data_IF_407316999628
#
_entry.id   IF_407316999628
#
_cell.length_a   1.000
_cell.length_b   1.000
_cell.length_c   1.000
_cell.angle_alpha   90.00
_cell.angle_beta   90.00
_cell.angle_gamma   90.00
#
_symmetry.space_group_name_H-M   'P 1'
#
loop_
_entity.id
_entity.type
_entity.pdbx_description
1 polymer ?
#
# COMPACT_ATOMS: atom_id res chain seq x y z
N UNK A 1 -19.10 -8.92 -23.18
CA UNK A 1 -18.94 -10.04 -24.24
C UNK A 1 -17.36 -9.51 -25.31
N UNK A 2 -17.35 -8.07 -24.59
CA UNK A 2 -16.05 -7.49 -24.78
C UNK A 2 -14.45 -7.78 -24.13
N UNK A 3 -14.66 -8.12 -22.90
CA UNK A 3 -14.03 -8.44 -21.97
C UNK A 3 -13.15 -10.10 -22.38
N UNK A 4 -14.57 -10.87 -22.23
CA UNK A 4 -14.26 -12.25 -22.75
C UNK A 4 -13.53 -12.07 -24.06
N UNK A 5 -13.47 -11.52 -25.17
CA UNK A 5 -13.12 -11.29 -26.41
C UNK A 5 -11.64 -11.03 -26.21
N UNK A 6 -11.44 -10.06 -25.28
CA UNK A 6 -9.64 -9.53 -25.01
C UNK A 6 -9.19 -10.60 -24.05
N UNK A 7 -10.10 -11.38 -23.44
CA UNK A 7 -9.31 -12.88 -22.59
C UNK A 7 -8.98 -13.70 -23.92
N UNK A 8 -10.05 -13.83 -24.66
CA UNK A 8 -9.66 -14.76 -25.73
C UNK A 8 -8.87 -14.18 -26.70
N UNK A 9 -8.81 -13.24 -27.36
CA UNK A 9 -7.36 -12.98 -28.19
C UNK A 9 -6.06 -12.72 -27.20
N UNK A 10 -5.69 -13.06 -26.01
CA UNK A 10 -4.73 -12.69 -25.16
C UNK A 10 -4.13 -14.02 -24.89
N UNK A 11 -5.07 -15.06 -24.28
CA UNK A 11 -5.02 -16.44 -23.89
C UNK A 11 -4.53 -16.97 -25.03
N UNK A 12 -5.22 -17.43 -26.01
CA UNK A 12 -5.56 -18.09 -26.74
C UNK A 12 -4.57 -17.82 -28.42
N UNK A 13 -5.35 -16.42 -29.13
CA UNK A 13 -5.29 -15.84 -30.36
C UNK A 13 -3.51 -15.64 -30.52
N UNK A 14 -2.97 -14.97 -29.75
CA UNK A 14 -1.87 -14.69 -29.75
C UNK A 14 -0.77 -15.31 -29.23
N UNK A 15 -0.88 -16.30 -28.32
CA UNK A 15 -0.09 -17.41 -27.61
C UNK A 15 0.30 -18.33 -29.17
N UNK A 16 -1.09 -18.49 -29.82
CA UNK A 16 -0.96 -19.38 -31.29
C UNK A 16 -0.27 -19.01 -32.58
N UNK A 17 -0.02 -17.35 -32.63
CA UNK A 17 0.67 -16.85 -33.32
C UNK A 17 1.97 -16.45 -33.38
N UNK A 18 2.67 -16.73 -32.01
CA UNK A 18 3.82 -16.99 -31.58
C UNK A 18 4.65 -17.93 -31.23
N UNK A 19 3.45 -19.06 -31.29
CA UNK A 19 4.02 -20.27 -31.21
C UNK A 19 4.07 -20.91 -32.85
N UNK A 20 3.91 -20.18 -33.64
CA UNK A 20 4.14 -20.38 -35.64
C UNK A 20 5.32 -19.46 -35.52
N UNK A 21 5.46 -18.06 -35.18
CA UNK A 21 6.34 -17.42 -35.37
C UNK A 21 6.87 -16.64 -33.96
N UNK A 22 8.05 -16.10 -33.57
CA UNK A 22 8.30 -15.37 -32.47
C UNK A 22 8.35 -14.41 -32.59
N UNK A 23 8.12 -13.70 -33.95
CA UNK A 23 7.32 -12.68 -33.92
C UNK A 23 5.76 -12.71 -34.40
N UNK A 24 4.96 -11.46 -34.47
CA UNK A 24 3.79 -11.53 -34.64
C UNK A 24 3.30 -11.21 -36.24
N UNK A 25 2.72 -11.90 -36.70
CA UNK A 25 2.40 -11.38 -38.05
C UNK A 25 1.70 -9.79 -38.36
N UNK A 26 1.95 -9.11 -39.09
CA UNK A 26 1.91 -7.60 -39.27
C UNK A 26 0.29 -7.37 -39.42
N UNK A 27 -0.54 -8.51 -40.45
CA UNK A 27 -1.20 -8.94 -40.81
C UNK A 27 -2.61 -8.70 -40.11
N UNK A 28 -1.85 -9.56 -38.81
CA UNK A 28 -2.85 -10.11 -37.62
C UNK A 28 -2.75 -8.74 -36.60
N UNK A 29 -1.65 -8.17 -36.31
CA UNK A 29 -1.72 -7.14 -35.70
C UNK A 29 -2.33 -5.90 -36.63
N UNK A 30 -2.27 -5.83 -37.55
CA UNK A 30 -3.61 -5.11 -38.40
C UNK A 30 -4.92 -5.20 -37.86
N UNK A 31 -5.15 -6.40 -38.14
CA UNK A 31 -6.51 -6.66 -37.86
C UNK A 31 -7.09 -6.34 -36.14
N UNK A 32 -6.10 -6.52 -35.92
CA UNK A 32 -6.40 -6.71 -33.98
C UNK A 32 -6.81 -4.79 -34.28
N UNK A 33 -5.71 -4.60 -34.18
CA UNK A 33 -5.38 -2.65 -33.93
C UNK A 33 -6.63 -1.63 -34.19
N UNK A 34 -6.61 -2.15 -35.92
CA UNK A 34 -7.44 -1.49 -36.91
C UNK A 34 -8.93 -1.65 -37.16
N UNK A 35 -8.96 -2.99 -36.78
CA UNK A 35 -10.33 -3.67 -36.81
C UNK A 35 -11.30 -3.32 -35.55
N UNK A 36 -11.72 -5.01 -34.92
CA UNK A 36 -12.59 -4.76 -34.56
C UNK A 36 -12.06 -4.64 -32.48
N UNK A 37 -11.06 -3.77 -32.57
CA UNK A 37 -10.40 -4.07 -31.35
C UNK A 37 -11.42 -3.10 -30.50
N UNK A 38 -11.51 -3.51 -29.03
CA UNK A 38 -12.65 -2.74 -28.26
C UNK A 38 -12.01 -0.76 -28.00
N UNK A 39 -12.65 -0.40 -27.80
CA UNK A 39 -11.83 1.04 -27.33
C UNK A 39 -12.63 1.24 -26.01
N UNK A 40 -11.77 1.89 -25.41
CA UNK A 40 -12.27 1.71 -23.56
C UNK A 40 -13.50 2.13 -22.86
N UNK A 41 -14.17 3.02 -24.12
CA UNK A 41 -15.81 3.61 -24.16
C UNK A 41 -16.51 1.96 -23.94
N UNK A 42 -16.03 1.25 -24.86
CA UNK A 42 -16.93 0.31 -25.01
C UNK A 42 -16.83 -0.47 -23.97
N UNK A 43 -15.68 -0.97 -23.06
CA UNK A 43 -15.21 -2.03 -21.81
C UNK A 43 -15.86 -1.10 -20.97
N UNK A 44 -15.80 0.09 -20.62
CA UNK A 44 -16.44 0.79 -19.17
C UNK A 44 -18.02 1.07 -19.65
N UNK A 45 -18.60 0.80 -20.70
CA UNK A 45 -20.11 1.07 -20.84
C UNK A 45 -20.59 -0.54 -20.86
N UNK A 46 -19.62 -1.50 -21.12
CA UNK A 46 -19.88 -3.38 -20.70
C UNK A 46 -20.14 -3.08 -19.34
N UNK A 47 -18.87 -2.76 -18.46
CA UNK A 47 -19.00 -2.76 -17.47
C UNK A 47 -19.97 -2.39 -16.38
N UNK A 48 -20.21 -0.34 -17.27
CA UNK A 48 -21.81 -0.45 -16.01
C UNK A 48 -23.24 -0.98 -16.48
N UNK A 49 -22.75 -1.78 -17.83
CA UNK A 49 -24.42 -2.47 -18.54
C UNK A 49 -24.28 -3.74 -17.51
N UNK A 50 -23.05 -4.05 -16.98
CA UNK A 50 -23.63 -5.37 -15.98
C UNK A 50 -23.98 -4.96 -14.67
N UNK A 51 -23.69 -3.61 -14.20
CA UNK A 51 -24.38 -2.95 -13.08
C UNK A 51 -25.43 -2.41 -13.36
N UNK A 52 -25.71 -2.39 -14.49
CA UNK A 52 -27.93 -1.80 -14.86
C UNK A 52 -28.69 -2.55 -14.38
N UNK A 53 -29.17 -1.98 -12.98
CA UNK A 53 -30.51 -2.72 -12.58
C UNK A 53 -29.62 -3.33 -11.16
N UNK A 54 -28.77 -3.52 -10.54
CA UNK A 54 -28.45 -3.25 -9.19
C UNK A 54 -28.00 -2.15 -8.06
N UNK A 55 -28.98 -2.21 -7.47
CA UNK A 55 -29.14 -1.34 -6.40
C UNK A 55 -28.42 -1.67 -4.92
N UNK A 56 -28.03 -3.26 -5.01
CA UNK A 56 -27.78 -4.42 -3.98
C UNK A 56 -26.37 -3.99 -3.92
N UNK A 57 -25.84 -3.44 -2.81
CA UNK A 57 -24.02 -3.33 -2.69
C UNK A 57 -23.58 -4.63 -2.85
N UNK A 58 -24.01 -5.59 -3.02
CA UNK A 58 -23.07 -7.11 -2.65
C UNK A 58 -23.26 -7.46 -4.30
N UNK A 59 -23.65 -6.49 -5.16
CA UNK A 59 -23.46 -7.22 -6.74
C UNK A 59 -23.05 -6.18 -7.38
N UNK A 60 -22.95 -4.99 -6.69
CA UNK A 60 -22.00 -4.15 -7.57
C UNK A 60 -20.70 -4.72 -6.91
N UNK A 61 -20.22 -5.39 -5.69
CA UNK A 61 -18.76 -6.16 -4.68
C UNK A 61 -18.83 -6.91 -6.02
N UNK A 62 -19.51 -8.39 -5.88
CA UNK A 62 -18.93 -9.36 -6.86
C UNK A 62 -18.84 -8.72 -8.13
N UNK A 63 -19.31 -7.45 -8.63
CA UNK A 63 -19.24 -7.36 -10.28
C UNK A 63 -17.85 -6.92 -10.34
N UNK A 64 -17.43 -5.94 -9.89
CA UNK A 64 -15.98 -5.04 -9.24
C UNK A 64 -14.66 -6.30 -9.14
N UNK A 65 -14.98 -7.19 -8.45
CA UNK A 65 -14.00 -8.00 -7.98
C UNK A 65 -14.04 -8.88 -9.12
N UNK A 66 -14.82 -9.67 -9.63
CA UNK A 66 -14.88 -9.96 -10.94
C UNK A 66 -14.24 -9.67 -12.62
N UNK A 67 -14.71 -8.60 -12.62
CA UNK A 67 -13.73 -7.60 -13.57
C UNK A 67 -12.34 -7.44 -12.83
N UNK A 68 -11.92 -7.41 -12.10
CA UNK A 68 -10.57 -7.23 -11.11
C UNK A 68 -9.72 -8.30 -11.41
N UNK A 69 -10.38 -9.56 -11.03
CA UNK A 69 -9.62 -10.72 -11.08
C UNK A 69 -9.71 -11.29 -12.56
N UNK A 70 -10.66 -10.79 -13.26
CA UNK A 70 -10.77 -10.71 -14.69
C UNK A 70 -9.54 -10.15 -15.62
N UNK A 71 -8.71 -8.91 -14.84
CA UNK A 71 -8.10 -8.39 -16.22
C UNK A 71 -6.98 -8.23 -15.16
N UNK A 72 -6.58 -8.26 -14.18
CA UNK A 72 -4.74 -7.66 -13.26
C UNK A 72 -4.53 -9.38 -14.27
N UNK A 73 -4.81 -10.46 -14.47
CA UNK A 73 -3.55 -11.52 -15.12
C UNK A 73 -3.59 -11.43 -16.35
N UNK A 74 -4.38 -10.52 -17.10
CA UNK A 74 -4.47 -10.21 -18.14
C UNK A 74 -3.13 -8.93 -18.64
N UNK A 75 -3.44 -8.33 -18.17
CA UNK A 75 -2.17 -6.63 -17.47
C UNK A 75 -0.96 -8.10 -17.06
N UNK A 76 -0.94 -8.64 -16.45
CA UNK A 76 0.58 -9.56 -16.06
C UNK A 76 0.72 -10.30 -17.33
N UNK A 77 0.32 -10.86 -17.86
CA UNK A 77 0.07 -11.70 -19.07
C UNK A 77 0.88 -10.90 -20.05
N UNK A 78 0.70 -9.71 -20.80
CA UNK A 78 0.74 -8.82 -21.49
C UNK A 78 2.25 -8.54 -21.22
N UNK A 79 2.67 -7.67 -20.14
CA UNK A 79 3.97 -7.40 -19.55
C UNK A 79 5.22 -8.97 -20.07
N UNK A 80 4.97 -9.94 -19.46
CA UNK A 80 5.77 -10.89 -19.82
C UNK A 80 6.25 -11.23 -21.26
N UNK A 81 5.75 -10.50 -22.51
CA UNK A 81 5.91 -10.90 -23.83
C UNK A 81 6.72 -9.66 -24.11
N UNK A 82 6.95 -9.12 -23.42
CA UNK A 82 8.04 -7.65 -23.39
C UNK A 82 9.55 -7.27 -22.55
N UNK A 83 10.24 -7.30 -23.17
CA UNK A 83 11.39 -7.02 -22.46
C UNK A 83 11.82 -6.18 -21.74
N UNK A 84 12.28 -5.97 -20.75
CA UNK A 84 12.24 -5.22 -19.30
C UNK A 84 12.69 -3.87 -19.87
N UNK A 85 12.92 -3.00 -20.71
CA UNK A 85 12.73 -2.36 -21.16
C UNK A 85 12.09 -1.40 -21.99
N UNK A 86 11.58 -2.29 -22.59
CA UNK A 86 9.87 -1.93 -22.96
C UNK A 86 8.76 -1.91 -21.76
N UNK A 87 8.65 -2.55 -20.92
CA UNK A 87 8.22 -2.12 -19.69
C UNK A 87 8.18 -0.89 -19.41
N UNK A 88 9.25 -0.70 -18.83
CA UNK A 88 9.57 0.93 -18.38
C UNK A 88 8.83 1.85 -19.27
N UNK A 89 9.22 1.56 -20.58
CA UNK A 89 8.00 2.65 -21.43
C UNK A 89 6.70 2.33 -21.99
N UNK A 90 5.93 1.22 -20.90
CA UNK A 90 4.52 0.84 -21.55
C UNK A 90 4.34 2.04 -21.88
N UNK A 91 4.40 3.51 -21.40
CA UNK A 91 3.09 4.69 -22.05
C UNK A 91 3.51 5.27 -23.23
N UNK A 92 4.91 5.06 -23.83
CA UNK A 92 5.33 5.28 -25.08
C UNK A 92 4.57 4.36 -25.97
N UNK A 93 3.75 4.40 -27.23
CA UNK A 93 3.28 3.37 -27.76
C UNK A 93 3.77 4.16 -29.54
N UNK A 94 4.79 3.29 -29.45
CA UNK A 94 5.44 3.73 -30.74
C UNK A 94 5.43 2.12 -31.76
N UNK A 95 4.94 2.79 -33.19
CA UNK A 95 4.51 1.49 -34.00
C UNK A 95 6.00 0.79 -34.13
N UNK A 96 6.15 -0.39 -33.84
CA UNK A 96 7.39 -1.32 -33.99
C UNK A 96 6.71 -2.76 -34.79
N UNK A 97 8.10 -2.80 -35.43
CA UNK A 97 7.51 -4.46 -36.14
C UNK A 97 7.88 -5.68 -35.96
N UNK A 98 8.40 -5.30 -34.47
CA UNK A 98 8.66 -6.98 -33.84
C UNK A 98 6.78 -6.92 -32.79
N UNK A 99 5.90 -6.06 -33.01
CA UNK A 99 4.52 -6.70 -32.80
C UNK A 99 4.04 -5.83 -30.93
N UNK A 100 5.41 -5.49 -30.45
CA UNK A 100 5.64 -4.72 -29.18
C UNK A 100 4.50 -3.99 -28.72
N UNK A 101 4.23 -2.89 -29.31
CA UNK A 101 3.01 -2.26 -30.30
C UNK A 101 1.63 -2.55 -29.57
N UNK A 102 1.51 -3.73 -29.73
CA UNK A 102 0.25 -4.09 -29.82
C UNK A 102 -0.16 -4.81 -28.12
N UNK A 103 1.07 -5.65 -27.70
CA UNK A 103 1.23 -5.79 -26.43
C UNK A 103 0.93 -4.17 -25.26
N UNK A 104 1.65 -3.38 -25.71
CA UNK A 104 1.84 -2.32 -24.76
C UNK A 104 -0.03 -1.51 -25.20
N UNK A 105 -0.64 -1.49 -26.43
CA UNK A 105 -1.89 -0.86 -26.95
C UNK A 105 -2.92 -1.76 -25.61
N UNK A 106 -2.97 -2.83 -26.06
CA UNK A 106 -4.02 -3.75 -25.40
C UNK A 106 -3.74 -3.83 -23.89
N UNK A 107 -2.39 -3.59 -22.76
CA UNK A 107 -2.14 -3.53 -22.17
C UNK A 107 -2.16 -2.20 -21.57
N UNK A 108 -2.32 -1.05 -22.08
CA UNK A 108 -2.82 0.16 -22.16
C UNK A 108 -4.32 0.13 -21.82
N UNK A 109 -5.07 -0.61 -22.53
CA UNK A 109 -6.24 -0.32 -22.73
C UNK A 109 -7.57 -1.40 -21.32
N UNK A 110 -6.83 -2.14 -20.89
CA UNK A 110 -6.74 -3.36 -19.76
C UNK A 110 -6.45 -2.26 -18.78
N UNK A 111 -5.36 -1.56 -18.43
CA UNK A 111 -5.02 -0.38 -17.34
C UNK A 111 -5.36 0.52 -17.35
N UNK A 112 -5.88 1.45 -18.11
CA UNK A 112 -7.17 2.28 -18.20
C UNK A 112 -8.44 2.43 -17.49
N UNK A 113 -9.11 0.55 -17.94
CA UNK A 113 -10.15 0.48 -17.45
C UNK A 113 -9.75 0.11 -15.61
N UNK A 114 -8.65 -0.96 -15.58
CA UNK A 114 -8.50 -1.32 -14.03
C UNK A 114 -8.22 0.23 -13.05
N UNK A 115 -7.71 1.76 -13.96
CA UNK A 115 -7.80 2.32 -13.56
C UNK A 115 -9.15 3.30 -13.17
N UNK A 116 -9.83 3.06 -14.34
CA UNK A 116 -11.26 3.45 -13.68
C UNK A 116 -11.80 2.37 -12.51
N UNK A 117 -11.69 1.50 -12.54
CA UNK A 117 -12.29 0.69 -11.22
C UNK A 117 -11.85 0.91 -9.96
N UNK A 118 -9.90 0.96 -9.70
CA UNK A 118 -9.82 2.06 -8.65
C UNK A 118 -10.37 3.15 -8.16
N UNK A 119 -10.36 4.44 -9.28
CA UNK A 119 -11.16 5.51 -9.31
C UNK A 119 -12.31 5.50 -8.63
N UNK A 120 -13.42 4.84 -9.22
CA UNK A 120 -14.70 4.81 -9.05
C UNK A 120 -14.94 3.74 -8.12
N UNK A 121 -14.79 2.76 -8.05
CA UNK A 121 -15.36 1.35 -7.24
C UNK A 121 -14.27 0.89 -6.24
N UNK A 122 -13.29 1.61 -5.51
CA UNK A 122 -12.49 0.63 -4.83
C UNK A 122 -12.81 0.33 -3.49
N UNK A 123 -13.63 0.95 -2.67
CA UNK A 123 -14.66 0.01 -1.78
C UNK A 123 -15.32 -0.90 -2.06
N UNK A 124 -15.17 -1.62 -2.91
CA UNK A 124 -15.65 -2.75 -3.93
C UNK A 124 -14.79 -3.19 -3.97
N UNK A 125 -13.42 -3.13 -4.75
CA UNK A 125 -12.34 -3.82 -4.74
C UNK A 125 -11.30 -5.03 -3.74
N UNK A 126 -11.37 -6.38 -4.11
CA UNK A 126 -10.64 -6.98 -3.10
C UNK A 126 -9.29 -6.42 -3.01
N UNK A 127 -9.52 -5.97 -1.64
CA UNK A 127 -8.04 -4.89 -1.20
C UNK A 127 -6.70 -6.28 -0.90
N UNK A 128 -6.90 -7.55 -0.55
CA UNK A 128 -6.30 -8.34 -0.26
C UNK A 128 -5.68 -9.14 -1.75
N UNK A 129 -6.36 -8.60 -2.68
CA UNK A 129 -5.92 -9.35 -4.45
C UNK A 129 -4.43 -8.22 -4.57
N UNK A 130 -3.99 -9.30 -5.65
CA UNK A 130 -2.57 -8.89 -6.10
C UNK A 130 -2.68 -7.12 -6.90
N UNK A 131 -1.89 -6.31 -6.97
CA UNK A 131 -1.88 -5.48 -7.86
C UNK A 131 -1.33 -6.20 -9.18
N UNK A 132 -1.60 -5.56 -10.55
CA UNK A 132 -0.89 -5.71 -11.70
C UNK A 132 0.75 -5.22 -11.54
N UNK A 133 1.39 -5.87 -12.07
CA UNK A 133 2.90 -6.31 -11.73
C UNK A 133 3.37 -4.76 -12.66
N UNK A 134 2.67 -4.37 -13.58
CA UNK A 134 3.05 -2.62 -13.76
C UNK A 134 3.40 -1.93 -12.74
N UNK A 135 1.94 -1.85 -12.20
CA UNK A 135 1.79 -0.72 -10.92
C UNK A 135 2.68 -1.42 -9.39
N UNK A 136 3.13 -2.48 -9.65
CA UNK A 136 4.18 -2.71 -8.36
C UNK A 136 5.41 -2.17 -9.00
N UNK A 137 6.01 -2.29 -10.15
CA UNK A 137 6.97 -1.69 -10.65
C UNK A 137 7.07 -0.05 -10.26
N UNK A 138 6.16 0.90 -11.08
CA UNK A 138 5.92 2.05 -10.89
C UNK A 138 5.96 2.55 -8.85
N UNK A 139 5.14 1.79 -8.34
CA UNK A 139 5.30 2.04 -6.97
C UNK A 139 6.46 1.95 -6.68
N UNK A 140 7.05 0.53 -6.84
CA UNK A 140 8.58 0.23 -6.06
C UNK A 140 9.75 1.22 -6.67
N UNK A 141 9.56 1.91 -7.61
CA UNK A 141 10.67 3.09 -7.98
C UNK A 141 9.87 4.28 -6.84
N UNK A 142 8.94 4.81 -6.99
CA UNK A 142 8.32 5.77 -6.47
C UNK A 142 9.09 5.23 -4.52
N UNK A 143 8.99 4.42 -4.06
CA UNK A 143 9.63 3.58 -2.97
C UNK A 143 10.73 3.69 -2.67
N UNK A 144 12.11 3.23 -3.62
CA UNK A 144 13.05 3.61 -3.75
C UNK A 144 13.73 4.39 -3.71
N UNK A 145 12.96 6.02 -4.73
CA UNK A 145 13.26 7.01 -4.37
C UNK A 145 13.05 7.90 -2.81
N UNK A 146 12.39 7.62 -2.47
CA UNK A 146 11.68 7.66 -0.93
C UNK A 146 12.46 7.41 -0.06
N UNK A 147 12.93 5.86 -0.24
CA UNK A 147 13.72 5.41 0.79
C UNK A 147 15.24 5.99 0.83
N UNK A 148 15.77 5.94 -0.24
CA UNK A 148 17.22 7.12 -0.67
C UNK A 148 16.87 8.45 -0.05
N UNK A 149 15.59 9.36 -0.30
CA UNK A 149 16.05 10.58 0.60
C UNK A 149 15.55 10.28 1.70
N UNK A 150 15.12 9.78 2.38
CA UNK A 150 14.81 9.18 3.82
C UNK A 150 16.08 8.79 4.63
N UNK A 151 16.49 7.67 3.97
CA UNK A 151 18.06 6.89 4.83
C UNK A 151 19.26 8.06 4.24
N UNK A 152 19.27 9.18 2.91
CA UNK A 152 20.22 10.24 3.03
C UNK A 152 20.06 11.32 4.18
N UNK A 153 18.74 11.29 4.74
CA UNK A 153 18.72 12.72 5.42
C UNK A 153 19.36 12.63 6.57
N UNK A 154 20.40 13.21 7.47
CA UNK A 154 20.57 14.07 8.87
C UNK A 154 20.01 13.63 9.65
N UNK A 155 18.85 14.82 9.68
CA UNK A 155 17.61 14.27 10.79
C UNK A 155 17.10 12.71 10.73
N UNK A 156 17.33 11.94 9.89
CA UNK A 156 16.49 10.45 10.16
C UNK A 156 17.46 9.79 10.53
N UNK A 157 19.06 9.93 10.13
CA UNK A 157 20.15 9.33 10.54
C UNK A 157 20.47 9.61 12.18
N UNK A 158 19.71 10.75 12.57
CA UNK A 158 20.17 10.74 13.90
C UNK A 158 19.50 10.47 15.08
N UNK A 159 18.48 9.32 13.99
CA UNK A 159 17.74 8.91 15.29
C UNK A 159 18.06 7.44 15.84
N UNK A 160 17.63 7.08 16.79
CA UNK A 160 18.20 5.46 17.17
C UNK A 160 18.18 4.44 16.24
N UNK A 161 18.78 3.64 16.10
CA UNK A 161 18.79 2.99 15.19
C UNK A 161 18.34 1.63 14.94
N UNK A 162 17.16 1.69 16.29
CA UNK A 162 16.43 0.88 15.88
C UNK A 162 15.15 1.20 15.29
N UNK A 163 14.62 2.56 15.90
CA UNK A 163 13.86 2.94 15.80
C UNK A 163 13.70 3.22 14.10
N UNK A 164 15.02 3.62 13.33
CA UNK A 164 15.15 3.71 12.13
C UNK A 164 15.14 2.49 11.58
N UNK A 165 15.66 1.07 11.54
CA UNK A 165 14.79 -0.13 11.22
C UNK A 165 13.56 -0.38 10.90
N UNK A 166 13.17 -0.21 12.36
CA UNK A 166 11.91 -0.48 12.61
C UNK A 166 11.18 -0.04 11.36
N UNK A 167 10.80 1.40 11.40
CA UNK A 167 10.01 2.33 10.36
C UNK A 167 10.14 2.03 8.94
N UNK A 168 11.29 2.05 8.59
CA UNK A 168 11.69 1.86 7.04
C UNK A 168 11.64 0.25 6.87
N UNK A 169 11.00 -0.86 7.57
CA UNK A 169 11.57 -2.40 7.25
C UNK A 169 9.85 -2.52 5.95
N UNK A 170 8.69 -1.58 6.23
CA UNK A 170 7.63 -1.86 5.31
C UNK A 170 8.31 -1.24 4.24
N UNK A 171 8.82 -0.48 3.98
CA UNK A 171 9.59 -0.08 2.61
C UNK A 171 10.43 -1.00 2.18
N UNK A 172 11.45 -1.15 2.75
CA UNK A 172 12.28 -1.82 2.06
C UNK A 172 11.78 -3.42 1.77
N UNK A 173 10.55 -4.26 2.87
CA UNK A 173 9.92 -4.86 2.07
C UNK A 173 8.60 -4.65 0.90
N UNK A 174 8.68 -3.72 0.79
CA UNK A 174 7.58 -3.82 -0.58
C UNK A 174 8.54 -3.46 -1.73
N UNK A 175 10.15 -3.25 -2.24
CA UNK A 175 10.91 -3.38 -2.78
C UNK A 175 11.56 -4.47 -3.25
N UNK A 176 11.26 -5.38 -1.75
CA UNK A 176 11.94 -6.75 -2.15
C UNK A 176 11.32 -7.89 -3.00
N UNK A 177 11.98 -8.05 -4.08
CA UNK A 177 11.53 -9.36 -5.20
C UNK A 177 11.33 -10.51 -4.75
N UNK A 178 11.88 -10.83 -3.59
CA UNK A 178 11.33 -12.24 -2.37
C UNK A 178 9.53 -11.67 -2.17
N UNK A 179 9.67 -10.55 -1.53
CA UNK A 179 8.27 -10.57 -0.67
C UNK A 179 7.29 -10.28 -2.07
N UNK A 180 6.97 -10.50 -3.12
CA UNK A 180 5.99 -9.97 -4.08
C UNK A 180 4.37 -9.83 -3.99
N UNK A 181 4.18 -10.83 -2.98
CA UNK A 181 2.84 -10.95 -2.31
C UNK A 181 2.39 -10.15 -1.26
N UNK A 182 3.97 -9.29 -0.66
CA UNK A 182 2.86 -8.12 0.29
C UNK A 182 2.47 -6.75 -0.22
N UNK A 183 3.02 -6.57 -1.89
CA UNK A 183 2.37 -5.77 -2.37
C UNK A 183 0.92 -5.74 -2.79
N UNK A 184 -0.24 -5.66 -2.21
CA UNK A 184 -1.44 -6.15 -2.42
C UNK A 184 -2.23 -4.17 -2.32
N UNK A 185 -3.14 -4.22 -2.87
CA UNK A 185 -4.04 -3.01 -2.77
C UNK A 185 -3.71 -1.96 -1.46
N UNK A 186 -4.14 -3.20 -0.27
CA UNK A 186 -4.74 -2.05 1.51
C UNK A 186 -2.90 -1.90 1.77
N UNK A 187 -1.83 -2.53 1.35
CA UNK A 187 -0.68 -2.87 1.74
C UNK A 187 0.31 -1.51 0.93
N UNK A 188 -0.29 -1.25 -0.26
CA UNK A 188 0.48 -0.49 -1.10
C UNK A 188 -0.23 0.81 -0.33
N UNK A 189 -1.34 1.34 -0.17
CA UNK A 189 -1.96 2.63 0.53
C UNK A 189 -0.90 2.71 1.43
N UNK A 190 -1.04 1.85 2.77
CA UNK A 190 -0.38 2.25 3.67
C UNK A 190 0.79 2.79 3.94
N UNK A 191 1.79 1.73 2.73
CA UNK A 191 3.31 2.05 2.40
C UNK A 191 3.52 3.59 1.66
N UNK A 192 2.74 4.14 1.03
CA UNK A 192 2.78 4.91 0.30
C UNK A 192 2.15 6.54 1.31
N UNK A 193 1.29 6.01 2.32
CA UNK A 193 0.94 6.82 3.46
C UNK A 193 2.27 6.79 4.40
N UNK A 194 2.70 5.94 4.99
CA UNK A 194 3.77 5.59 5.45
C UNK A 194 5.40 6.52 5.07
N UNK A 195 5.59 6.41 3.54
CA UNK A 195 6.61 6.69 3.27
C UNK A 195 6.32 8.70 2.38
N UNK A 196 5.04 9.16 2.95
CA UNK A 196 4.71 10.14 2.60
C UNK A 196 4.97 11.00 4.59
N UNK A 197 4.34 10.15 4.87
CA UNK A 197 4.86 10.71 6.25
C UNK A 197 6.45 10.96 6.97
N UNK A 198 7.70 9.64 6.46
CA UNK A 198 8.79 9.61 6.61
C UNK A 198 9.28 10.62 5.66
N UNK A 199 8.66 11.32 4.28
CA UNK A 199 9.22 12.24 3.67
C UNK A 199 8.63 13.65 4.09
N UNK A 200 8.11 13.85 4.91
CA UNK A 200 7.29 14.92 5.33
C UNK A 200 8.49 15.00 7.07
N UNK A 201 8.67 14.33 7.41
CA UNK A 201 9.50 14.53 8.45
C UNK A 201 11.11 15.10 7.91
N UNK A 202 11.56 14.69 7.42
CA UNK A 202 12.89 14.79 6.81
C UNK A 202 12.69 16.07 6.14
N UNK A 203 12.25 16.82 5.32
CA UNK A 203 12.08 17.79 4.45
C UNK A 203 11.60 19.03 5.35
N UNK A 204 11.09 18.88 6.67
CA UNK A 204 10.85 19.90 7.30
C UNK A 204 12.27 20.72 8.35
N UNK A 205 13.07 20.31 8.31
CA UNK A 205 14.41 20.84 8.78
C UNK A 205 14.80 21.05 10.28
N UNK A 206 13.34 20.48 10.77
CA UNK A 206 13.71 21.18 12.31
C UNK A 206 12.83 20.26 12.98
N UNK A 207 12.05 19.04 12.28
CA UNK A 207 11.32 18.15 13.15
C UNK A 207 11.91 17.32 14.44
N UNK A 208 12.02 17.22 15.66
CA UNK A 208 12.00 16.35 16.52
C UNK A 208 11.29 15.13 16.44
N UNK A 209 12.56 14.27 17.24
CA UNK A 209 11.97 12.73 17.16
C UNK A 209 10.25 12.66 17.41
N UNK A 210 9.89 13.25 18.65
CA UNK A 210 8.47 13.05 19.01
C UNK A 210 7.44 13.60 17.62
N UNK A 211 8.00 14.38 16.29
CA UNK A 211 7.04 15.13 15.47
C UNK A 211 6.85 13.27 14.90
N UNK A 212 7.78 12.57 14.32
CA UNK A 212 8.04 11.29 14.02
C UNK A 212 7.27 10.21 14.44
N UNK A 213 6.98 10.36 16.09
CA UNK A 213 6.29 9.72 16.73
C UNK A 213 4.48 10.18 16.63
N UNK A 214 4.04 11.62 16.14
CA UNK A 214 2.75 12.14 15.99
C UNK A 214 2.43 11.37 14.36
N UNK A 215 3.29 11.27 13.80
CA UNK A 215 2.93 10.93 12.31
C UNK A 215 2.63 9.95 12.40
N UNK A 216 3.20 8.73 12.81
CA UNK A 216 3.76 7.49 12.55
C UNK A 216 1.93 6.83 13.66
N UNK A 217 1.47 7.89 14.80
CA UNK A 217 0.38 7.16 15.23
C UNK A 217 -0.77 8.03 14.58
N UNK A 218 -0.23 8.96 13.61
CA UNK A 218 -1.67 9.37 13.07
C UNK A 218 -1.83 8.27 12.05
N UNK A 219 -1.33 7.81 11.48
CA UNK A 219 -1.36 6.67 10.10
C UNK A 219 -1.56 5.37 11.29
N UNK A 220 -1.82 5.14 12.43
CA UNK A 220 -2.00 4.09 13.45
C UNK A 220 -0.65 2.96 12.96
N UNK A 221 0.75 3.20 13.10
CA UNK A 221 1.82 2.19 12.68
C UNK A 221 1.58 1.19 13.69
N UNK A 222 0.44 0.28 13.76
CA UNK A 222 0.41 -0.15 14.78
C UNK A 222 1.29 -1.77 14.87
N UNK A 223 2.54 -1.43 14.27
CA UNK A 223 3.47 -2.34 14.12
C UNK A 223 4.12 -3.12 14.82
N UNK A 224 4.54 -4.13 15.76
CA UNK A 224 4.35 -5.03 16.90
C UNK A 224 5.99 -4.65 17.71
N UNK A 225 6.88 -4.71 16.79
CA UNK A 225 8.68 -3.62 16.50
C UNK A 225 8.36 -2.49 17.41
N UNK A 226 7.42 -1.83 16.64
CA UNK A 226 7.06 -0.29 17.32
C UNK A 226 6.86 -0.04 18.55
N UNK A 227 5.18 -0.53 18.71
CA UNK A 227 4.84 -0.99 20.20
C UNK A 227 5.64 -0.95 20.98
N UNK A 228 6.63 -2.22 20.98
CA UNK A 228 7.15 -2.28 21.98
C UNK A 228 8.91 -1.65 22.49
N UNK A 229 9.57 -0.70 21.02
CA UNK A 229 9.60 0.04 21.02
C UNK A 229 9.54 1.14 21.80
N UNK A 230 7.97 1.80 21.69
CA UNK A 230 7.81 3.05 22.13
C UNK A 230 7.75 2.79 23.75
N UNK A 231 6.78 1.21 23.71
CA UNK A 231 7.07 0.96 25.69
C UNK A 231 8.25 0.87 26.52
N UNK A 232 9.44 0.74 25.43
CA UNK A 232 10.43 0.62 26.23
C UNK A 232 11.20 2.18 26.26
N UNK A 233 10.66 3.02 25.41
CA UNK A 233 11.29 4.55 25.66
C UNK A 233 10.37 4.99 26.88
N UNK A 234 9.28 4.38 26.89
CA UNK A 234 8.72 5.31 28.02
C UNK A 234 8.95 4.66 29.41
N UNK A 235 9.22 3.51 29.25
CA UNK A 235 9.92 2.47 31.00
C UNK A 235 11.47 3.31 30.89
N UNK A 236 11.53 3.84 29.91
CA UNK A 236 13.28 4.04 30.16
C UNK A 236 13.17 6.03 30.52
N UNK A 237 11.91 6.42 30.38
CA UNK A 237 11.49 7.57 30.24
C UNK A 237 10.66 7.90 32.32
N UNK A 238 10.70 6.84 32.61
CA UNK A 238 9.93 6.88 33.93
C UNK A 238 10.92 5.98 34.88
N UNK A 239 12.12 5.41 34.51
CA UNK A 239 13.01 4.77 35.49
C UNK A 239 13.65 5.42 36.30
N UNK A 240 14.17 6.54 35.57
CA UNK A 240 14.89 7.66 36.89
C UNK A 240 13.53 8.52 37.84
N UNK A 241 12.46 8.32 37.78
CA UNK A 241 11.47 8.99 38.48
C UNK A 241 11.27 8.01 39.94
N UNK A 242 11.80 8.46 40.67
CA UNK A 242 12.16 7.67 42.14
C UNK A 242 11.03 7.85 42.77
N UNK A 243 10.16 9.18 43.03
CA UNK A 243 9.10 9.86 43.34
C UNK A 243 7.75 8.65 42.82
N UNK A 244 7.10 7.56 43.48
CA UNK A 244 6.10 7.13 42.69
C UNK A 244 5.13 8.47 42.86
N UNK A 245 4.73 8.94 43.30
CA UNK A 245 3.62 10.46 42.54
C UNK A 245 4.01 11.30 41.62
N UNK A 246 5.34 11.32 41.32
CA UNK A 246 5.81 11.96 39.78
C UNK A 246 5.59 11.17 38.86
N UNK A 247 6.26 9.98 39.21
CA UNK A 247 5.72 8.89 38.44
C UNK A 247 4.06 8.40 37.49
N UNK A 248 2.98 8.18 38.92
CA UNK A 248 1.68 8.40 38.57
C UNK A 248 1.34 9.66 37.54
N UNK A 249 1.70 10.68 37.86
CA UNK A 249 1.10 11.94 37.31
C UNK A 249 1.86 11.96 35.78
N UNK A 250 2.83 11.67 35.54
CA UNK A 250 3.81 11.27 34.01
C UNK A 250 3.24 10.66 33.51
N UNK A 251 2.72 9.12 33.91
CA UNK A 251 1.66 8.18 33.68
C UNK A 251 0.09 8.65 33.29
N UNK A 252 -0.08 9.81 33.55
CA UNK A 252 -1.67 9.79 33.67
C UNK A 252 -1.81 10.79 32.57
N UNK A 253 -0.44 11.35 32.14
CA UNK A 253 -0.23 13.07 31.43
C UNK A 253 -0.13 12.55 30.18
N UNK A 254 0.67 11.15 29.79
CA UNK A 254 1.22 10.41 28.75
C UNK A 254 -0.19 9.53 28.30
N UNK A 255 -0.89 8.81 29.08
CA UNK A 255 -2.20 8.44 28.56
C UNK A 255 -3.02 9.76 27.62
N UNK A 256 -3.23 10.76 28.62
CA UNK A 256 -3.93 12.12 28.06
C UNK A 256 -3.14 12.25 26.74
N UNK A 257 -2.35 12.31 26.82
CA UNK A 257 -1.77 12.81 24.77
C UNK A 257 -1.70 11.27 24.23
N UNK A 258 -1.87 10.45 24.19
CA UNK A 258 -2.40 9.18 23.88
C UNK A 258 -3.59 9.52 23.08
N UNK A 259 -4.77 9.56 24.14
CA UNK A 259 -6.02 9.38 24.26
C UNK A 259 -6.15 11.01 22.88
N UNK A 260 -5.68 12.14 22.86
CA UNK A 260 -6.22 12.97 22.15
C UNK A 260 -5.29 13.04 20.98
N UNK A 261 -4.30 12.22 20.08
CA UNK A 261 -4.06 12.08 19.24
C UNK A 261 -5.10 11.55 18.26
N UNK A 262 -4.88 12.79 17.24
CA UNK A 262 -5.90 12.55 16.31
C UNK A 262 -5.07 11.10 15.01
N UNK A 263 -5.73 10.29 14.80
CA UNK A 263 -5.61 9.34 14.06
C UNK A 263 -6.81 8.96 12.76
N UNK A 264 -5.94 9.00 11.22
CA UNK A 264 -6.56 8.67 10.13
C UNK A 264 -7.54 7.78 10.21
N UNK A 265 -8.73 7.87 9.89
CA UNK A 265 -9.52 7.16 9.89
C UNK A 265 -9.27 5.67 8.81
N UNK A 266 -9.19 4.70 8.87
CA UNK A 266 -9.30 3.68 7.92
C UNK A 266 -7.56 3.49 7.64
N UNK A 267 -7.04 3.62 8.16
CA UNK A 267 -5.57 3.60 8.31
C UNK A 267 -4.62 3.27 9.47
N UNK A 268 -4.47 1.69 9.15
CA UNK A 268 -3.54 0.63 9.90
C UNK A 268 -2.57 -0.21 9.53
N UNK A 269 -1.69 -0.57 10.00
CA UNK A 269 -0.45 -0.96 9.06
C UNK A 269 -0.40 -2.58 8.97
N UNK A 270 -1.51 -3.49 10.62
CA UNK A 270 -2.55 -4.24 9.87
C UNK A 270 -3.70 -4.46 10.79
N UNK A 271 -4.24 -4.56 9.23
CA UNK A 271 -5.41 -4.35 9.75
C UNK A 271 -6.08 -5.48 10.41
N UNK A 272 -7.32 -5.12 11.46
CA UNK A 272 -8.00 -6.12 12.12
C UNK A 272 -7.43 -6.54 13.19
N UNK A 273 -5.67 -5.91 13.46
CA UNK A 273 -4.93 -5.79 14.61
C UNK A 273 -6.20 -4.57 15.96
N UNK A 274 -5.56 -4.55 16.86
CA UNK A 274 -5.69 -3.38 17.90
C UNK A 274 -5.39 -2.40 17.31
N UNK A 275 -5.65 -1.45 17.34
CA UNK A 275 -4.73 0.19 17.09
C UNK A 275 -3.68 -0.02 17.87
N UNK A 276 -2.92 1.16 17.43
CA UNK A 276 -1.43 1.80 18.65
C UNK A 276 -2.00 2.02 19.34
N UNK A 277 -3.30 2.99 19.39
CA UNK A 277 -3.62 3.84 20.38
C UNK A 277 -4.18 3.25 21.32
N UNK A 278 -5.26 1.71 20.83
CA UNK A 278 -5.82 1.19 21.75
C UNK A 278 -4.52 0.15 23.27
N UNK A 279 -3.29 -0.28 22.30
CA UNK A 279 -2.56 -0.87 22.80
C UNK A 279 -1.84 -0.26 23.54
N UNK A 280 -1.19 1.00 23.44
CA UNK A 280 -0.76 1.74 24.58
C UNK A 280 -1.59 2.13 25.49
N UNK A 281 -3.10 2.45 25.33
CA UNK A 281 -3.60 3.05 26.27
C UNK A 281 -3.79 1.67 27.31
N UNK A 282 -4.52 0.42 26.86
CA UNK A 282 -4.35 -0.64 27.54
C UNK A 282 -3.20 -0.81 28.52
N UNK A 283 -1.50 -0.98 27.78
CA UNK A 283 -0.96 -0.82 28.79
C UNK A 283 -0.64 0.06 29.72
N UNK A 284 -0.69 1.37 29.36
CA UNK A 284 -0.81 2.74 30.26
C UNK A 284 -1.66 2.75 31.46
N UNK A 285 -2.93 1.49 31.14
CA UNK A 285 -3.91 1.69 32.60
C UNK A 285 -3.70 0.87 32.98
N UNK A 286 -2.31 -0.15 32.88
CA UNK A 286 -2.08 -1.59 33.90
C UNK A 286 -0.87 -0.35 34.64
N UNK A 287 0.62 0.26 34.46
CA UNK A 287 1.11 0.67 35.00
C UNK A 287 1.03 1.71 35.59
N UNK A 288 -0.65 2.67 35.35
CA UNK A 288 -1.03 3.92 35.80
C UNK A 288 -1.83 2.88 37.35
N UNK A 289 -2.51 1.55 37.07
CA UNK A 289 -2.76 0.82 38.15
C UNK A 289 -1.76 0.49 39.35
N UNK A 290 -1.00 0.35 38.41
CA UNK A 290 0.46 -0.63 39.44
C UNK A 290 1.51 0.58 39.98
N UNK A 291 1.56 1.80 39.90
CA UNK A 291 1.93 3.47 40.15
C UNK A 291 0.81 3.28 41.59
N UNK A 292 -0.31 3.62 41.16
CA UNK A 292 -1.35 3.74 42.09
C UNK A 292 -1.61 3.27 43.29
N UNK A 293 -1.30 1.66 43.07
CA UNK A 293 -0.74 0.07 44.36
C UNK A 293 0.28 0.71 44.84
N UNK A 294 1.34 1.11 44.38
CA UNK A 294 2.69 1.50 45.09
C UNK A 294 2.85 2.82 46.19
N UNK A 295 1.87 3.69 45.60
CA UNK A 295 1.51 5.30 46.32
C UNK A 295 0.36 4.91 47.68
N UNK A 296 -0.33 3.94 47.33
CA UNK A 296 -1.37 3.64 48.85
C UNK A 296 -0.54 2.85 49.75
N UNK A 297 0.85 1.83 48.77
CA UNK A 297 1.06 1.52 50.44
C UNK A 297 2.32 2.24 50.66
N UNK A 298 3.11 3.21 50.32
CA UNK A 298 3.34 4.05 50.70
C UNK A 298 2.90 4.63 51.81
N UNK A 299 1.53 5.25 51.84
CA UNK A 299 0.92 5.95 52.37
C UNK A 299 0.33 5.10 53.62
N UNK A 300 0.31 3.98 53.49
CA UNK A 300 -0.28 3.28 54.50
C UNK A 300 1.18 2.92 55.87
N UNK A 301 2.11 2.83 54.97
CA UNK A 301 3.40 2.83 55.54
C UNK A 301 4.25 3.95 56.42
N UNK A 302 3.40 5.37 56.67
CA UNK A 302 3.57 6.58 57.19
C UNK A 302 2.87 6.65 58.46
#
# INVERSE_FOLDING_TARGET
>A
MMLNHLTFLINEDIPKQLRKSHILNPKFISQVMFGRCPKLEYLEREFLASLKNSTKEETIRIAVKSCQYGIVPLLDKLIQWLPDIEVRQMDILDPDPEGKYLFKFLHKLLFDLYSYLEKNFYQYMDDEYKMPDYNKHLFREFIMQSLVTVKSSPQFRSLDSRLQRIVIAPLERSISLANSDYLTHGNRDYVEKLANQLLGFVKKGNDNVWRLYNRLQYIDFNSADYVRYLMSQFRAEIAPIADNKRRYLWLIERRKKIAHQLVENGTSFRIGQKSLKAVLDEWLKWEIYHAKRMLELEMISK
#
